data_IF_859983200043
#
_entry.id   IF_859983200043
#
_cell.length_a   1.000
_cell.length_b   1.000
_cell.length_c   1.000
_cell.angle_alpha   90.00
_cell.angle_beta   90.00
_cell.angle_gamma   90.00
#
_symmetry.space_group_name_H-M   'P 1'
#
loop_
_entity.id
_entity.type
_entity.pdbx_description
1 polymer ?
#
# COMPACT_ATOMS: atom_id res chain seq x y z
N UNK A 1 -1.83 10.96 -6.76
CA UNK A 1 -1.76 9.80 -6.02
C UNK A 1 -2.16 8.43 -6.10
N UNK A 2 -1.85 7.38 -5.86
CA UNK A 2 -2.02 6.66 -6.34
C UNK A 2 -2.35 5.58 -4.54
N UNK A 3 -3.71 5.24 -4.48
CA UNK A 3 -4.16 4.57 -2.92
C UNK A 3 -3.99 3.26 -3.24
N UNK A 4 -3.95 2.33 -2.90
CA UNK A 4 -3.35 1.11 -2.63
C UNK A 4 -3.99 0.07 -2.10
N UNK A 5 -5.03 -0.64 -1.62
CA UNK A 5 -6.01 -1.68 -0.88
C UNK A 5 -5.91 -3.06 -1.28
N UNK A 6 -4.62 -3.86 -0.67
CA UNK A 6 -4.83 -4.88 -0.36
C UNK A 6 -5.80 -5.77 0.61
N UNK A 7 -6.74 -6.96 -0.26
CA UNK A 7 -7.49 -7.09 0.20
C UNK A 7 -7.75 -8.70 -0.20
N UNK A 8 -8.29 -9.72 1.27
CA UNK A 8 -8.55 -11.14 0.98
C UNK A 8 -9.18 -11.48 2.20
N UNK A 9 -10.75 -11.57 1.62
CA UNK A 9 -11.80 -12.25 2.09
C UNK A 9 -12.54 -11.09 3.05
N UNK A 10 -12.26 -9.50 2.35
CA UNK A 10 -12.75 -8.38 2.86
C UNK A 10 -14.15 -8.29 2.29
N UNK A 11 -15.05 -9.23 1.89
CA UNK A 11 -16.65 -8.46 0.95
C UNK A 11 -17.49 -8.09 1.73
N UNK A 12 -16.78 -7.74 3.38
CA UNK A 12 -17.74 -6.54 4.22
C UNK A 12 -17.08 -5.20 4.40
N UNK A 13 -16.01 -5.00 4.37
CA UNK A 13 -15.44 -3.61 4.22
C UNK A 13 -15.07 -3.06 3.16
N UNK A 14 -14.66 -4.16 1.82
CA UNK A 14 -13.99 -3.16 0.44
C UNK A 14 -14.57 -2.50 -0.15
N UNK A 15 -15.68 -2.29 -0.06
CA UNK A 15 -16.81 -1.63 -0.71
C UNK A 15 -16.82 -0.08 0.15
N UNK A 16 -16.81 -0.01 1.13
CA UNK A 16 -17.03 1.05 1.78
C UNK A 16 -15.41 1.62 1.97
N UNK A 17 -14.00 0.85 2.09
CA UNK A 17 -12.94 1.19 2.15
C UNK A 17 -12.86 1.94 0.47
N UNK A 18 -13.06 1.59 -0.21
CA UNK A 18 -13.04 1.98 -1.49
C UNK A 18 -13.75 3.62 -1.79
N UNK A 19 -15.40 3.40 -1.34
CA UNK A 19 -15.85 4.66 -1.57
C UNK A 19 -15.40 5.47 -0.45
N UNK A 20 -15.11 5.28 0.83
CA UNK A 20 -14.00 6.47 1.59
C UNK A 20 -13.13 7.14 0.81
N UNK A 21 -12.15 6.33 0.09
CA UNK A 21 -11.24 7.20 -1.08
C UNK A 21 -11.40 7.92 -2.17
N UNK A 22 -13.00 7.34 -2.50
CA UNK A 22 -13.67 7.75 -3.69
C UNK A 22 -14.31 9.61 -3.17
N UNK A 23 -14.57 9.66 -2.14
CA UNK A 23 -15.38 10.90 -0.78
C UNK A 23 -14.77 11.79 -0.46
N UNK A 24 -13.32 11.07 -0.17
CA UNK A 24 -12.48 12.14 0.19
C UNK A 24 -10.97 12.77 -1.43
N UNK A 25 -10.54 11.70 -1.96
CA UNK A 25 -9.24 11.93 -2.32
C UNK A 25 -9.54 12.97 -3.60
N UNK A 26 -10.98 13.34 -3.96
CA UNK A 26 -11.35 14.20 -5.34
C UNK A 26 -11.16 15.49 -4.70
N UNK A 27 -11.17 15.87 -3.19
CA UNK A 27 -11.13 17.12 -2.54
C UNK A 27 -10.20 17.95 -2.62
N UNK A 28 -9.11 16.55 -2.10
CA UNK A 28 -7.61 17.15 -1.86
C UNK A 28 -6.89 16.83 -2.93
N UNK A 29 -6.95 16.00 -4.05
CA UNK A 29 -5.77 15.88 -4.85
C UNK A 29 -6.33 15.75 -6.42
N UNK A 30 -5.79 16.74 -7.05
CA UNK A 30 -6.40 16.60 -8.73
C UNK A 30 -6.24 15.64 -9.57
N UNK A 31 -5.29 14.66 -9.00
CA UNK A 31 -5.17 13.67 -10.10
C UNK A 31 -5.38 12.43 -8.95
N UNK A 32 -6.10 11.65 -9.06
CA UNK A 32 -5.93 10.40 -7.88
C UNK A 32 -6.29 8.96 -8.66
N UNK A 33 -6.18 8.04 -7.89
CA UNK A 33 -6.35 6.42 -8.20
C UNK A 33 -6.51 5.53 -7.08
N UNK A 34 -7.43 4.70 -6.91
CA UNK A 34 -7.56 3.85 -6.47
C UNK A 34 -7.50 2.22 -6.73
N UNK A 35 -5.72 1.58 -6.10
CA UNK A 35 -5.78 0.50 -6.96
C UNK A 35 -6.36 -0.92 -5.57
N UNK A 36 -7.23 -1.73 -6.18
CA UNK A 36 -7.67 -2.77 -5.03
C UNK A 36 -6.71 -4.04 -5.72
N UNK A 37 -6.52 -4.58 -5.31
CA UNK A 37 -5.72 -6.04 -5.30
C UNK A 37 -6.21 -7.11 -4.59
N UNK A 38 -7.11 -8.09 -4.94
CA UNK A 38 -7.72 -9.08 -4.53
C UNK A 38 -6.29 -10.30 -4.11
N UNK A 39 -6.23 -10.67 -3.20
CA UNK A 39 -5.06 -12.12 -3.01
C UNK A 39 -5.85 -13.25 -3.31
N UNK A 40 -6.57 -13.29 -4.47
CA UNK A 40 -7.18 -14.55 -4.56
C UNK A 40 -8.19 -15.05 -3.11
N UNK A 41 -9.34 -14.45 -3.05
CA UNK A 41 -10.24 -14.57 -2.00
C UNK A 41 -11.48 -15.34 -2.69
N UNK A 42 -11.96 -15.72 -1.51
CA UNK A 42 -12.66 -17.10 -1.81
C UNK A 42 -14.57 -16.79 -1.73
N UNK A 43 -14.75 -15.45 -0.58
CA UNK A 43 -15.71 -14.68 -1.14
C UNK A 43 -16.45 -13.97 -2.23
N UNK A 44 -16.85 -12.91 -1.69
CA UNK A 44 -17.57 -12.20 -2.92
C UNK A 44 -16.60 -10.78 -3.16
N UNK A 45 -15.88 -10.56 -2.38
CA UNK A 45 -14.65 -9.49 -2.11
C UNK A 45 -13.99 -9.68 -4.16
N UNK A 46 -13.82 -10.49 -4.38
CA UNK A 46 -13.67 -10.57 -6.35
C UNK A 46 -14.29 -9.50 -7.05
N UNK A 47 -15.66 -10.01 -6.86
CA UNK A 47 -17.22 -9.81 -7.37
C UNK A 47 -17.09 -8.15 -7.00
N UNK A 48 -16.97 -7.74 -5.61
CA UNK A 48 -17.16 -6.40 -5.54
C UNK A 48 -16.34 -5.37 -6.11
N UNK A 49 -15.27 -5.96 -6.02
CA UNK A 49 -13.70 -5.00 -6.86
C UNK A 49 -14.09 -4.69 -8.30
N UNK A 50 -14.65 -6.20 -9.25
CA UNK A 50 -15.12 -5.60 -10.40
C UNK A 50 -16.18 -4.90 -10.96
N UNK A 51 -16.64 -4.96 -10.03
CA UNK A 51 -18.10 -3.81 -10.03
C UNK A 51 -17.76 -2.53 -9.72
N UNK A 52 -17.42 -2.08 -8.72
CA UNK A 52 -16.31 -0.71 -8.27
C UNK A 52 -15.54 -0.16 -9.38
N UNK A 53 -14.70 -1.57 -10.22
CA UNK A 53 -14.15 -1.01 -11.94
C UNK A 53 -14.55 -0.87 -12.35
N UNK A 54 -16.19 -1.14 -12.68
CA UNK A 54 -16.94 -0.57 -13.71
C UNK A 54 -17.86 0.82 -13.61
N UNK A 55 -17.82 0.25 -11.99
CA UNK A 55 -18.51 2.04 -11.65
C UNK A 55 -18.04 3.07 -11.86
N UNK A 56 -16.71 3.10 -11.48
CA UNK A 56 -15.59 4.33 -11.82
C UNK A 56 -14.16 4.04 -12.51
N UNK A 57 -14.34 4.07 -13.97
CA UNK A 57 -13.57 3.55 -14.77
C UNK A 57 -12.70 4.93 -15.26
N UNK A 58 -11.12 4.17 -14.94
CA UNK A 58 -9.73 5.12 -15.26
C UNK A 58 -9.44 5.85 -13.51
N UNK A 59 -10.84 5.49 -12.95
CA UNK A 59 -10.59 5.77 -11.42
C UNK A 59 -10.29 4.85 -10.13
N UNK A 60 -10.64 3.14 -10.00
CA UNK A 60 -10.62 2.23 -9.71
C UNK A 60 -9.95 1.19 -10.32
N UNK A 61 -9.27 0.55 -10.43
CA UNK A 61 -8.03 -0.48 -11.10
C UNK A 61 -8.61 -2.13 -9.94
N UNK A 62 -8.80 -3.27 -10.28
CA UNK A 62 -9.28 -3.97 -9.85
C UNK A 62 -7.77 -4.62 -10.60
N UNK A 63 -6.42 -5.40 -9.56
CA UNK A 63 -5.83 -6.38 -9.76
C UNK A 63 -5.95 -7.67 -8.89
N UNK A 64 -6.56 -8.81 -9.67
CA UNK A 64 -6.75 -10.53 -9.62
C UNK A 64 -5.89 -10.86 -9.60
N UNK A 65 -5.48 -12.10 -7.89
CA UNK A 65 -4.84 -13.14 -8.04
C UNK A 65 -5.97 -14.53 -8.50
N UNK A 66 -5.40 -15.43 -8.71
CA UNK A 66 -6.01 -16.56 -8.67
C UNK A 66 -6.23 -17.38 -7.72
N UNK A 67 -5.03 -17.50 -6.83
CA UNK A 67 -4.97 -17.99 -5.47
C UNK A 67 -4.06 -16.57 -4.71
N UNK A 68 -4.36 -17.01 -2.91
CA UNK A 68 -3.46 -16.02 -2.41
C UNK A 68 -2.18 -16.38 -2.75
N UNK A 69 -1.49 -15.40 -2.85
CA UNK A 69 0.16 -15.12 -2.39
C UNK A 69 0.64 -14.41 -1.63
N UNK A 70 -0.47 -14.06 -0.83
CA UNK A 70 0.36 -13.51 0.32
C UNK A 70 0.24 -11.74 0.47
N UNK A 71 -0.01 -11.39 1.81
CA UNK A 71 -0.23 -9.71 1.90
C UNK A 71 1.28 -8.52 1.38
N UNK A 72 2.39 -9.34 1.32
CA UNK A 72 3.10 -8.50 0.42
C UNK A 72 2.96 -8.38 -0.79
N UNK A 73 2.94 -9.77 -1.57
CA UNK A 73 2.64 -10.03 -2.88
C UNK A 73 1.55 -8.81 -3.61
N UNK A 74 0.43 -8.70 -2.54
CA UNK A 74 -0.57 -7.87 -3.12
C UNK A 74 0.07 -6.48 -3.00
N UNK A 75 0.24 -5.91 -2.05
CA UNK A 75 0.71 -4.47 -2.22
C UNK A 75 2.11 -4.23 -3.56
N UNK A 76 2.74 -5.17 -3.70
CA UNK A 76 3.63 -4.85 -4.39
C UNK A 76 3.09 -5.04 -5.50
N UNK A 77 2.13 -5.49 -5.85
CA UNK A 77 1.08 -5.84 -7.10
C UNK A 77 0.54 -4.37 -7.36
N UNK A 78 0.05 -4.24 -6.33
CA UNK A 78 -0.44 -2.47 -6.33
C UNK A 78 0.67 -1.66 -6.45
N UNK A 79 1.65 -1.37 -6.46
CA UNK A 79 2.76 -0.01 -6.30
C UNK A 79 2.57 -0.73 -7.46
N UNK A 80 2.93 -1.83 -8.06
CA UNK A 80 3.40 -2.26 -9.80
C UNK A 80 1.82 -1.44 -10.69
N UNK A 81 1.18 -1.72 -10.37
CA UNK A 81 -0.36 -0.87 -11.20
C UNK A 81 -0.76 0.62 -10.54
N UNK A 82 0.08 1.31 -9.78
CA UNK A 82 -0.43 2.43 -9.33
C UNK A 82 0.28 3.08 -9.97
N UNK A 83 -0.39 4.79 -10.88
CA UNK A 83 0.70 5.46 -11.95
C UNK A 83 0.69 6.38 -11.14
N UNK A 84 -0.26 6.59 -10.27
CA UNK A 84 0.70 8.23 -9.54
C UNK A 84 1.87 8.23 -9.22
N UNK A 85 2.70 9.90 -9.13
CA UNK A 85 3.94 9.84 -8.38
C UNK A 85 3.85 9.53 -6.98
N UNK A 86 2.83 9.81 -5.90
CA UNK A 86 2.89 9.31 -5.15
C UNK A 86 2.79 8.16 -4.98
N UNK A 87 2.85 6.95 -3.72
CA UNK A 87 2.18 5.80 -3.85
C UNK A 87 1.65 5.20 -1.81
N UNK A 88 0.39 5.56 -1.99
CA UNK A 88 0.40 5.01 -0.72
C UNK A 88 -0.51 4.00 -0.17
N UNK A 89 0.32 3.07 0.45
CA UNK A 89 -0.67 1.78 0.68
C UNK A 89 -1.39 1.99 2.55
N UNK A 90 -2.89 1.52 2.46
CA UNK A 90 -3.35 1.64 3.48
C UNK A 90 -4.28 0.05 3.86
N UNK A 91 -4.51 -1.08 4.91
CA UNK A 91 -5.24 -2.02 4.85
C UNK A 91 -6.57 -1.67 4.54
N UNK A 92 -7.65 -3.01 3.66
CA UNK A 92 -9.04 -2.61 3.47
C UNK A 92 -10.06 -2.88 4.55
N UNK A 93 -9.56 -2.74 5.90
CA UNK A 93 -10.84 -3.02 6.58
C UNK A 93 -10.77 -1.77 7.85
N UNK A 94 -10.49 -0.76 6.92
CA UNK A 94 -10.99 0.60 7.72
C UNK A 94 -10.08 1.49 9.00
N UNK A 95 -9.28 0.25 9.34
CA UNK A 95 -8.50 0.86 10.33
C UNK A 95 -8.20 2.19 10.94
N UNK A 96 -7.92 3.00 9.74
CA UNK A 96 -7.05 3.71 9.10
C UNK A 96 -8.06 4.51 8.91
N UNK A 97 -7.67 6.24 8.78
CA UNK A 97 -8.62 7.36 8.14
C UNK A 97 -7.82 7.65 7.19
N UNK A 98 -8.33 7.09 5.99
CA UNK A 98 -7.90 8.01 4.60
C UNK A 98 -7.81 9.78 4.33
N UNK A 99 -8.63 10.62 5.54
CA UNK A 99 -8.39 11.90 5.71
C UNK A 99 -7.08 11.94 5.96
N UNK A 100 -6.19 10.88 6.91
CA UNK A 100 -5.04 11.85 7.17
C UNK A 100 -4.45 11.82 6.22
N UNK A 101 -4.23 11.07 5.24
CA UNK A 101 -3.37 11.58 4.22
C UNK A 101 -2.84 12.52 3.56
N UNK A 102 -4.01 13.83 3.49
CA UNK A 102 -3.69 15.27 3.23
C UNK A 102 -2.62 15.53 3.97
N UNK A 103 -2.95 15.66 5.23
CA UNK A 103 -1.46 15.71 6.04
C UNK A 103 -0.23 14.84 6.00
N UNK A 104 -0.46 13.94 5.72
CA UNK A 104 0.86 12.92 5.35
C UNK A 104 1.58 13.34 3.93
N UNK A 105 1.11 13.85 2.88
CA UNK A 105 1.49 14.74 1.90
C UNK A 105 2.20 15.91 2.11
N UNK A 106 1.06 16.87 2.39
CA UNK A 106 1.74 18.16 2.90
C UNK A 106 3.17 17.69 3.55
N UNK A 107 3.26 17.01 4.78
CA UNK A 107 4.10 16.73 5.83
C UNK A 107 5.53 16.21 5.01
N UNK A 108 4.99 15.27 4.01
CA UNK A 108 6.31 14.65 3.40
C UNK A 108 6.69 16.00 2.34
N UNK A 109 5.99 16.55 1.60
CA UNK A 109 6.47 17.67 0.93
C UNK A 109 7.47 19.15 1.56
N UNK A 110 6.79 18.90 2.80
CA UNK A 110 7.03 20.47 4.21
C UNK A 110 8.83 19.57 4.55
N UNK A 111 8.61 18.44 4.70
CA UNK A 111 10.07 18.09 4.85
C UNK A 111 11.02 17.66 3.50
N UNK A 112 10.53 17.74 2.60
CA UNK A 112 10.84 17.04 1.74
C UNK A 112 11.52 15.71 1.57
N UNK A 113 10.81 14.89 2.17
CA UNK A 113 11.20 13.58 2.60
C UNK A 113 10.36 12.56 1.17
N UNK A 114 11.00 11.56 0.67
CA UNK A 114 10.99 10.76 -0.06
C UNK A 114 9.95 9.57 0.42
N UNK A 115 9.87 9.20 1.60
CA UNK A 115 8.88 8.20 2.25
C UNK A 115 8.12 8.80 3.63
N UNK A 116 7.14 8.58 3.80
CA UNK A 116 6.38 8.62 5.25
C UNK A 116 5.85 7.38 6.14
N UNK A 117 6.33 6.81 7.41
CA UNK A 117 5.65 5.83 7.69
C UNK A 117 4.81 6.50 9.10
N UNK A 118 3.49 5.94 9.28
CA UNK A 118 2.79 6.02 10.40
C UNK A 118 3.21 4.81 11.09
N UNK A 119 2.79 5.69 12.73
CA UNK A 119 2.90 5.13 13.53
C UNK A 119 1.19 4.93 14.29
N UNK A 120 0.82 4.08 15.13
CA UNK A 120 -0.41 4.62 15.80
C UNK A 120 -0.56 4.80 17.15
N UNK A 121 -0.99 6.41 17.36
CA UNK A 121 -1.03 6.83 18.29
C UNK A 121 -1.88 6.39 19.69
N UNK A 122 -3.01 5.41 19.04
CA UNK A 122 -3.55 4.77 20.15
C UNK A 122 -3.49 3.25 19.57
N UNK A 123 -3.86 2.22 20.59
CA UNK A 123 -4.07 1.01 20.17
C UNK A 123 -4.48 -0.22 20.83
N UNK A 124 -5.57 -0.34 20.66
CA UNK A 124 -6.73 -0.85 20.90
C UNK A 124 -6.53 -2.57 21.41
N UNK A 125 -5.10 -2.81 21.09
CA UNK A 125 -4.54 -4.31 20.89
C UNK A 125 -4.70 -4.56 22.64
N UNK A 126 -4.52 -6.11 22.71
CA UNK A 126 -4.32 -6.85 23.94
C UNK A 126 -3.01 -6.43 24.73
N UNK A 127 -2.36 -6.28 26.24
CA UNK A 127 -1.37 -5.91 26.42
C UNK A 127 -0.52 -6.90 25.82
N UNK A 128 -0.46 -8.79 25.85
CA UNK A 128 0.20 -8.95 25.23
C UNK A 128 0.91 -8.95 24.13
N UNK A 129 0.08 -8.21 23.07
CA UNK A 129 0.15 -8.06 21.61
C UNK A 129 1.38 -6.55 21.85
N UNK A 130 0.56 -5.55 22.26
CA UNK A 130 1.56 -4.53 22.38
C UNK A 130 3.14 -4.98 23.22
N UNK A 131 3.32 -5.88 23.93
CA UNK A 131 4.28 -6.52 24.56
C UNK A 131 4.97 -6.81 23.65
N UNK A 132 4.41 -7.85 22.58
CA UNK A 132 5.04 -8.65 21.46
C UNK A 132 5.22 -7.88 20.49
N UNK A 133 4.51 -6.88 19.95
CA UNK A 133 4.99 -5.64 18.75
C UNK A 133 6.17 -4.79 19.30
N UNK A 134 6.11 -4.12 20.38
CA UNK A 134 7.25 -3.25 21.04
C UNK A 134 8.65 -4.46 21.11
N UNK A 135 8.32 -5.88 21.58
CA UNK A 135 9.86 -6.06 21.13
C UNK A 135 9.95 -6.63 19.83
N UNK A 136 9.08 -6.90 18.86
CA UNK A 136 9.30 -6.83 17.18
C UNK A 136 9.84 -5.64 16.75
N UNK A 137 9.66 -4.34 17.24
CA UNK A 137 9.92 -3.19 16.73
C UNK A 137 11.31 -3.15 17.25
N UNK A 138 11.43 -3.04 18.43
CA UNK A 138 12.71 -2.81 19.18
C UNK A 138 14.05 -3.91 18.45
N UNK A 139 13.84 -4.93 18.22
CA UNK A 139 14.43 -6.06 17.32
C UNK A 139 14.84 -5.33 16.12
N UNK A 140 13.74 -5.21 15.34
CA UNK A 140 13.64 -4.55 13.62
C UNK A 140 14.58 -3.03 13.73
N UNK A 141 14.93 -2.29 14.99
CA UNK A 141 15.44 -1.03 14.73
C UNK A 141 16.99 -1.67 15.54
N UNK A 142 17.29 -2.54 16.00
CA UNK A 142 18.40 -2.88 16.07
C UNK A 142 19.65 -2.98 14.99
N UNK A 143 18.57 -4.41 14.36
CA UNK A 143 18.97 -5.36 13.36
C UNK A 143 19.21 -4.27 12.26
N UNK A 144 18.29 -3.44 11.65
CA UNK A 144 18.84 -2.81 10.55
C UNK A 144 18.97 -1.28 10.92
N UNK A 145 18.83 -0.81 11.77
CA UNK A 145 19.43 0.48 12.21
C UNK A 145 18.76 1.73 11.81
N UNK A 146 17.25 1.16 11.62
CA UNK A 146 16.41 2.23 11.10
C UNK A 146 15.63 3.01 12.58
N UNK A 147 15.07 4.08 12.27
CA UNK A 147 14.29 4.68 13.45
C UNK A 147 12.89 5.17 13.37
N UNK A 148 12.22 4.11 13.15
CA UNK A 148 10.50 4.02 12.84
C UNK A 148 9.97 2.81 14.01
N UNK A 149 8.97 3.78 14.98
CA UNK A 149 8.52 3.65 16.17
C UNK A 149 7.36 2.40 15.71
N UNK A 150 6.49 1.98 15.02
CA UNK A 150 5.78 1.02 14.70
C UNK A 150 6.21 0.84 13.01
N UNK A 151 6.44 -0.48 12.95
CA UNK A 151 6.99 -0.69 11.62
C UNK A 151 6.17 -1.75 10.99
N UNK A 152 5.24 -1.86 11.70
CA UNK A 152 3.83 -2.86 11.19
C UNK A 152 2.87 -2.04 11.14
N UNK A 153 2.87 -1.01 10.55
CA UNK A 153 1.73 -0.23 10.44
C UNK A 153 1.32 0.46 9.13
N UNK A 154 -0.11 -0.32 8.64
CA UNK A 154 -0.13 0.09 7.62
C UNK A 154 -0.59 0.91 6.57
N UNK A 155 0.16 2.20 7.02
CA UNK A 155 -0.26 3.49 6.40
C UNK A 155 1.50 3.56 6.02
N UNK A 156 1.48 3.69 4.74
CA UNK A 156 3.09 4.34 4.39
C UNK A 156 2.71 4.97 3.08
N UNK A 157 3.50 5.89 2.63
CA UNK A 157 3.80 7.04 2.09
C UNK A 157 4.78 6.99 1.10
N UNK A 158 5.37 6.55 -0.14
CA UNK A 158 6.45 6.56 -0.63
C UNK A 158 6.17 8.07 -2.07
N UNK A 159 7.16 8.03 -2.38
CA UNK A 159 7.68 8.94 -3.50
C UNK A 159 7.64 7.48 -4.94
N UNK A 160 7.35 7.21 -5.72
CA UNK A 160 7.37 6.65 -6.72
C UNK A 160 8.76 6.14 -7.13
N UNK A 161 9.83 6.94 -7.45
CA UNK A 161 11.30 6.34 -7.82
C UNK A 161 11.71 5.64 -6.95
N UNK A 162 11.41 5.81 -5.01
CA UNK A 162 12.00 4.80 -4.08
C UNK A 162 11.36 3.49 -4.04
N UNK A 163 10.12 3.41 -4.67
CA UNK A 163 10.05 1.72 -5.18
C UNK A 163 10.18 1.32 -6.14
N UNK A 164 10.49 2.18 -7.51
CA UNK A 164 11.03 1.76 -8.62
C UNK A 164 12.02 0.94 -8.44
N UNK A 165 13.16 1.10 -7.69
CA UNK A 165 14.58 1.05 -7.55
C UNK A 165 14.60 -0.35 -6.18
N UNK A 166 13.29 -0.70 -5.64
CA UNK A 166 12.96 -1.74 -4.54
C UNK A 166 13.10 -3.12 -5.24
N UNK A 167 13.71 -3.36 -4.68
CA UNK A 167 13.17 -5.27 -5.14
C UNK A 167 13.31 -6.11 -3.41
N UNK A 168 11.90 -6.05 -3.32
CA UNK A 168 11.21 -7.09 -2.09
C UNK A 168 11.47 -8.24 -2.55
N UNK A 169 11.23 -8.63 -1.40
CA UNK A 169 11.66 -10.52 -1.53
C UNK A 169 10.64 -11.01 -0.51
N UNK A 170 9.62 -10.37 0.30
CA UNK A 170 8.54 -10.79 1.40
C UNK A 170 7.91 -11.07 0.69
N UNK A 171 6.86 -11.82 0.45
CA UNK A 171 5.82 -12.02 0.24
C UNK A 171 4.65 -12.08 1.24
N UNK A 172 4.43 -11.88 2.79
CA UNK A 172 3.74 -12.40 3.62
C UNK A 172 3.86 -10.72 4.46
N UNK A 173 3.78 -10.67 5.67
CA UNK A 173 3.14 -9.35 6.62
C UNK A 173 4.91 -9.16 6.99
N UNK A 174 6.09 -9.55 6.47
CA UNK A 174 7.55 -8.91 6.81
C UNK A 174 7.65 -8.25 5.57
N UNK A 175 6.53 -7.73 4.84
CA UNK A 175 6.63 -6.65 3.64
C UNK A 175 7.04 -5.54 3.81
N UNK A 176 6.42 -5.05 5.59
CA UNK A 176 6.60 -3.98 6.12
C UNK A 176 8.31 -4.12 6.83
N UNK A 177 8.46 -4.76 7.32
CA UNK A 177 9.80 -4.67 7.66
C UNK A 177 10.56 -3.97 6.45
N UNK A 178 10.82 -5.31 5.29
CA UNK A 178 11.48 -5.42 4.56
C UNK A 178 11.27 -3.70 3.68
N UNK A 179 10.04 -3.03 3.55
CA UNK A 179 10.35 -1.80 2.82
C UNK A 179 10.74 -0.46 3.66
N UNK A 180 10.19 -0.99 5.15
CA UNK A 180 11.23 0.26 5.83
C UNK A 180 12.66 -0.05 5.94
N UNK A 181 13.17 -0.99 6.37
CA UNK A 181 14.61 -1.59 5.76
C UNK A 181 15.52 -1.79 4.42
N UNK A 182 14.51 -1.27 3.25
CA UNK A 182 15.09 -0.89 2.26
C UNK A 182 15.36 0.57 2.03
N UNK A 183 14.31 1.31 2.15
CA UNK A 183 14.13 2.60 2.13
C UNK A 183 15.68 3.36 3.02
N UNK A 184 15.07 2.69 4.11
CA UNK A 184 16.69 3.15 4.83
C UNK A 184 18.29 3.10 4.40
N UNK A 185 18.30 1.61 4.48
CA UNK A 185 19.62 1.16 3.67
C UNK A 185 19.79 2.23 2.51
N UNK A 186 18.87 2.42 1.58
CA UNK A 186 18.98 2.80 0.11
C UNK A 186 19.37 4.77 0.60
N UNK A 187 19.14 4.82 1.52
CA UNK A 187 19.69 6.52 2.46
C UNK A 187 18.72 7.52 2.03
N UNK A 188 17.49 6.52 1.72
CA UNK A 188 16.16 8.12 1.38
C UNK A 188 15.53 8.66 2.39
N UNK A 189 15.62 9.45 2.68
CA UNK A 189 15.01 10.41 3.57
C UNK A 189 13.51 10.22 4.18
N UNK A 190 13.30 9.97 5.29
CA UNK A 190 12.09 9.29 5.73
C UNK A 190 11.67 10.03 7.23
N UNK A 191 9.95 10.07 6.91
CA UNK A 191 9.62 10.94 8.49
C UNK A 191 8.72 10.16 8.83
N UNK A 192 8.48 10.29 10.33
CA UNK A 192 6.99 9.22 10.63
C UNK A 192 6.07 10.72 11.33
N UNK A 193 4.81 10.20 10.69
CA UNK A 193 3.37 10.67 10.90
C UNK A 193 2.69 9.51 12.13
N UNK A 194 2.28 10.33 13.64
CA UNK A 194 0.99 9.80 14.19
C UNK A 194 -0.27 9.48 13.39
N UNK A 195 -0.49 8.39 13.53
CA UNK A 195 -2.06 8.03 12.87
C UNK A 195 -3.35 7.63 13.62
N UNK A 196 -4.47 7.91 13.51
CA UNK A 196 -5.18 7.23 14.44
C UNK A 196 -5.87 5.90 13.99
N UNK A 197 -6.19 4.41 14.70
CA UNK A 197 -5.93 3.53 14.38
C UNK A 197 -7.35 3.17 15.12
N UNK A 198 -8.62 2.84 14.15
CA UNK A 198 -9.86 2.51 14.96
C UNK A 198 -9.86 0.48 15.38
N UNK A 199 -11.00 0.56 16.17
CA UNK A 199 -11.19 -1.01 16.33
C UNK A 199 -11.44 -1.08 14.77
N UNK A 200 -11.46 -2.51 14.70
CA UNK A 200 -12.31 -3.30 13.49
C UNK A 200 -13.39 -3.48 13.74
N UNK A 201 -13.82 -3.00 12.66
CA UNK A 201 -15.80 -2.96 12.63
C UNK A 201 -16.38 -4.59 11.90
N UNK A 202 -15.42 -5.58 11.43
CA UNK A 202 -15.96 -6.58 10.57
C UNK A 202 -14.82 -7.58 10.13
N UNK A 203 -14.23 -8.29 10.22
CA UNK A 203 -13.50 -9.57 9.31
C UNK A 203 -12.66 -10.13 10.83
N UNK A 204 -11.68 -10.92 10.09
CA UNK A 204 -11.34 -12.03 11.36
C UNK A 204 -9.62 -11.85 11.33
N UNK A 205 -9.04 -11.88 12.52
CA UNK A 205 -7.37 -11.42 12.54
C UNK A 205 -6.94 -12.59 12.23
N UNK A 206 -5.68 -12.69 11.50
CA UNK A 206 -5.09 -14.08 11.09
C UNK A 206 -3.48 -14.00 11.37
N UNK A 207 -3.39 -13.31 12.59
CA UNK A 207 -2.00 -13.63 13.30
C UNK A 207 -2.31 -14.25 14.69
N UNK A 208 -1.55 -15.45 15.02
CA UNK A 208 -1.57 -16.08 16.26
C UNK A 208 -0.31 -16.28 16.66
N UNK A 209 -0.09 -16.49 17.78
CA UNK A 209 0.92 -15.88 18.87
C UNK A 209 2.25 -17.37 18.40
N UNK A 210 1.87 -18.46 18.23
CA UNK A 210 2.99 -19.53 17.60
C UNK A 210 3.78 -19.34 16.25
N UNK A 211 3.49 -17.96 15.87
CA UNK A 211 4.50 -17.95 14.64
C UNK A 211 5.88 -17.35 15.22
N UNK A 212 6.30 -16.91 16.56
CA UNK A 212 7.59 -16.59 16.98
C UNK A 212 8.76 -17.19 16.14
N UNK A 213 9.06 -18.39 16.19
CA UNK A 213 10.16 -19.11 15.97
C UNK A 213 10.33 -18.33 14.48
N UNK A 214 9.04 -18.78 13.63
CA UNK A 214 8.84 -18.38 12.16
C UNK A 214 9.35 -16.98 11.79
N UNK A 215 8.57 -16.22 12.41
CA UNK A 215 9.38 -14.44 12.57
C UNK A 215 10.62 -14.57 12.86
N UNK A 216 11.10 -14.88 13.86
CA UNK A 216 12.92 -14.84 14.28
C UNK A 216 13.27 -14.80 12.80
N UNK A 217 13.40 -16.33 12.33
CA UNK A 217 13.86 -17.14 11.20
C UNK A 217 13.99 -15.93 10.11
N UNK A 218 12.32 -15.27 9.96
CA UNK A 218 12.51 -14.82 8.53
C UNK A 218 13.01 -13.13 8.68
N UNK A 219 13.42 -12.71 9.58
CA UNK A 219 13.99 -11.55 9.85
C UNK A 219 15.30 -11.48 10.11
N UNK A 220 16.03 -12.81 10.56
CA UNK A 220 17.51 -13.25 10.01
C UNK A 220 17.68 -13.17 8.90
N UNK A 221 16.91 -14.29 8.01
CA UNK A 221 17.15 -14.18 6.39
C UNK A 221 17.43 -12.95 6.09
N UNK A 222 16.02 -11.84 6.02
CA UNK A 222 16.13 -10.64 5.75
C UNK A 222 17.18 -10.14 6.33
N UNK A 223 17.35 -9.62 7.16
CA UNK A 223 18.66 -9.55 7.73
C UNK A 223 20.32 -9.43 6.68
N UNK A 224 20.38 -11.17 6.51
CA UNK A 224 21.24 -11.11 5.52
C UNK A 224 21.22 -10.97 3.68
N UNK A 225 20.12 -10.77 3.97
CA UNK A 225 19.50 -10.38 2.04
C UNK A 225 19.87 -9.33 2.26
N UNK A 226 19.66 -8.25 3.09
CA UNK A 226 19.37 -7.12 2.72
C UNK A 226 20.91 -6.37 3.12
N UNK A 227 21.80 -6.91 3.98
CA UNK A 227 22.98 -6.40 4.38
C UNK A 227 24.01 -7.23 3.52
N UNK A 228 24.20 -8.34 3.38
CA UNK A 228 24.99 -9.93 2.53
C UNK A 228 24.63 -9.34 0.76
N UNK A 229 23.46 -9.64 0.66
CA UNK A 229 23.12 -10.06 -0.82
C UNK A 229 22.62 -11.24 -0.88
N UNK A 230 22.97 -12.12 0.25
CA UNK A 230 22.84 -13.67 0.53
C UNK A 230 21.27 -14.37 0.11
N UNK A 231 21.14 -14.80 -0.78
CA UNK A 231 19.67 -15.36 -1.20
C UNK A 231 18.55 -14.50 -2.25
N UNK A 232 19.45 -13.41 -2.61
CA UNK A 232 18.34 -12.12 -3.77
C UNK A 232 17.91 -13.04 -4.46
N UNK A 233 18.95 -13.34 -5.59
CA UNK A 233 19.24 -14.63 -6.81
C UNK A 233 17.97 -15.11 -6.87
N UNK A 234 17.29 -15.88 -5.60
CA UNK A 234 16.44 -17.01 -5.99
C UNK A 234 14.63 -16.17 -5.34
N UNK A 235 15.13 -15.28 -5.32
CA UNK A 235 14.01 -13.96 -5.06
C UNK A 235 13.61 -13.67 -6.33
N UNK A 236 14.31 -13.00 -6.70
CA UNK A 236 14.74 -12.07 -8.29
C UNK A 236 13.97 -13.10 -9.31
N UNK A 237 14.29 -14.28 -9.33
CA UNK A 237 13.93 -15.58 -9.99
C UNK A 237 12.40 -16.09 -9.77
N UNK A 238 12.21 -16.08 -8.53
CA UNK A 238 10.84 -16.40 -8.35
C UNK A 238 9.64 -15.18 -8.62
N UNK A 239 9.73 -14.09 -8.32
CA UNK A 239 9.31 -12.71 -9.04
C UNK A 239 9.10 -12.35 -10.01
N UNK A 240 10.00 -13.03 -10.68
CA UNK A 240 10.10 -12.75 -12.69
C UNK A 240 8.75 -13.83 -12.85
N UNK A 241 9.05 -14.63 -12.70
CA UNK A 241 8.09 -16.10 -12.59
C UNK A 241 6.87 -15.88 -12.48
N UNK A 242 6.56 -15.13 -11.07
CA UNK A 242 5.08 -14.77 -10.94
C UNK A 242 4.74 -13.37 -11.34
N UNK A 243 5.54 -12.49 -11.45
CA UNK A 243 4.55 -11.36 -12.78
C UNK A 243 3.93 -11.56 -13.72
N UNK A 244 4.53 -12.37 -14.53
CA UNK A 244 3.85 -12.82 -15.82
C UNK A 244 1.95 -13.43 -15.39
N UNK A 245 1.78 -14.28 -14.27
CA UNK A 245 0.52 -14.21 -13.67
C UNK A 245 -0.10 -13.36 -13.40
N UNK A 246 0.18 -12.31 -12.92
CA UNK A 246 -1.06 -10.75 -12.67
C UNK A 246 -2.06 -10.76 -13.80
N UNK A 247 -2.95 -10.68 -13.65
CA UNK A 247 -4.44 -9.99 -14.71
C UNK A 247 -4.73 -8.69 -14.03
N UNK A 248 -3.85 -7.55 -14.85
CA UNK A 248 -4.25 -6.39 -15.02
C UNK A 248 -5.52 -6.42 -15.83
N UNK A 249 -6.44 -5.76 -15.54
CA UNK A 249 -7.86 -5.01 -16.89
C UNK A 249 -7.12 -4.02 -17.29
N UNK A 250 -6.46 -4.40 -18.65
CA UNK A 250 -6.42 -2.97 -19.72
C UNK A 250 -7.37 -1.71 -19.66
N UNK A 251 -7.34 -0.40 -19.03
CA UNK A 251 -8.34 0.39 -18.83
C UNK A 251 -7.27 1.23 -20.14
N UNK A 252 -8.65 1.91 -21.05
CA UNK A 252 -8.47 2.75 -21.99
C UNK A 252 -7.85 3.89 -21.66
N UNK A 253 -6.63 4.47 -22.59
CA UNK A 253 -6.18 6.20 -21.94
C UNK A 253 -7.00 6.80 -21.48
N UNK A 254 -7.47 7.83 -20.83
CA UNK A 254 -8.28 9.05 -20.41
C UNK A 254 -7.11 9.69 -21.93
N UNK A 255 -8.58 10.17 -22.76
CA UNK A 255 -8.05 11.43 -24.04
C UNK A 255 -7.89 12.25 -23.23
N UNK A 256 -7.12 13.13 -23.25
CA UNK A 256 -6.85 14.73 -22.29
C UNK A 256 -8.20 15.21 -22.89
N UNK A 257 -9.16 15.47 -21.96
CA UNK A 257 -10.22 16.78 -22.04
C UNK A 257 -9.51 17.77 -22.35
N UNK A 258 -8.73 18.14 -22.18
CA UNK A 258 -8.02 19.47 -22.50
C UNK A 258 -7.99 20.09 -23.95
N UNK A 259 -8.20 18.97 -24.69
CA UNK A 259 -8.59 18.98 -26.21
C UNK A 259 -9.82 19.81 -26.81
N UNK A 260 -11.05 19.55 -25.75
CA UNK A 260 -12.19 19.79 -26.50
C UNK A 260 -12.56 21.34 -25.88
N UNK A 261 -12.02 21.91 -25.37
CA UNK A 261 -12.16 23.13 -25.18
C UNK A 261 -11.58 24.60 -25.88
N UNK A 262 -11.36 24.09 -27.08
CA UNK A 262 -10.93 25.24 -27.99
C UNK A 262 -12.09 25.11 -29.53
N UNK A 263 -12.67 25.72 -28.99
CA UNK A 263 -14.19 25.62 -30.26
C UNK A 263 -13.63 27.28 -30.37
N UNK A 264 -13.13 28.00 -31.40
CA UNK A 264 -12.96 29.42 -31.68
C UNK A 264 -14.59 30.04 -32.35
N UNK A 265 -14.39 30.85 -31.01
CA UNK A 265 -16.17 32.12 -30.68
C UNK A 265 -15.98 32.40 -32.28
N UNK A 266 -17.46 31.82 -33.12
CA UNK A 266 -17.98 32.94 -34.00
C UNK A 266 -18.59 34.12 -33.32
N UNK A 267 -17.89 35.30 -34.05
CA UNK A 267 -18.38 36.68 -33.90
C UNK A 267 -19.46 36.96 -34.71
N UNK A 268 -20.52 37.65 -34.20
CA UNK A 268 -21.94 37.59 -35.03
C UNK A 268 -21.79 38.65 -36.12
N UNK A 269 -21.63 39.08 -37.21
CA UNK A 269 -21.50 39.95 -37.86
C UNK A 269 -23.10 40.77 -38.15
N UNK A 270 -22.48 42.11 -37.50
CA UNK A 270 -23.97 43.17 -37.82
C UNK A 270 -23.72 43.44 -39.56
N UNK A 271 -25.56 43.36 -40.00
CA UNK A 271 -26.32 44.31 -40.61
C UNK A 271 -27.65 44.32 -39.79
#
# INVERSE_FOLDING_TARGET
VSVILPAYNEQECIEDAVRDCLDFLPRCFANYEVVVVNDGSKDATGEIIRELEREFPGIVTGVQFEKNRGYGAAIMAGFRAGRGELLFYTDSDRQFDICELEAAVELLEEKKAEALFGFRVYRYDSVLRCITSWIYNRLVRVLFAVKVRDVDCAFKLFERHVLDRMHVACTDFFIDTELVARTAKQGHRTIEMGVRHFPRTAGRTTVHPGHIPKTLLTVARMWLMIHFGIGANRSLARDAARADEVVVTPQPRRMDAAAAQRSPAIEPEHR
#
